data_IF_989987731639
#
_entry.id   IF_989987731639
#
_cell.length_a   1.000
_cell.length_b   1.000
_cell.length_c   1.000
_cell.angle_alpha   90.00
_cell.angle_beta   90.00
_cell.angle_gamma   90.00
#
_symmetry.space_group_name_H-M   'P 1'
#
loop_
_entity.id
_entity.type
_entity.pdbx_description
1 polymer ?
#
# COMPACT_ATOMS: atom_id res chain seq x y z
N UNK A 1 -4.29 -8.55 6.97
CA UNK A 1 -2.70 -9.05 7.00
C UNK A 1 -2.92 -9.96 8.51
N UNK A 2 -1.91 -10.68 8.36
CA UNK A 2 -1.91 -11.73 9.35
C UNK A 2 -0.13 -12.64 9.48
N UNK A 3 -0.07 -12.44 10.93
CA UNK A 3 1.35 -13.02 10.96
C UNK A 3 1.13 -14.75 11.48
N UNK A 4 2.16 -15.50 10.35
CA UNK A 4 2.40 -17.01 10.80
C UNK A 4 3.91 -16.98 11.02
N UNK A 5 3.81 -18.51 11.64
CA UNK A 5 4.80 -18.97 12.07
C UNK A 5 5.62 -19.74 10.98
N UNK A 6 6.25 -19.91 10.48
CA UNK A 6 7.03 -20.78 9.54
C UNK A 6 8.34 -21.03 9.44
N UNK A 7 8.79 -22.12 9.77
CA UNK A 7 10.05 -22.01 10.11
C UNK A 7 10.93 -22.51 8.90
N UNK A 8 10.57 -23.18 7.89
CA UNK A 8 10.85 -23.50 6.49
C UNK A 8 10.80 -22.16 5.83
N UNK A 9 10.19 -21.30 5.55
CA UNK A 9 10.25 -20.80 4.71
C UNK A 9 11.39 -20.14 3.96
N UNK A 10 12.40 -19.53 4.78
CA UNK A 10 13.60 -19.60 4.34
C UNK A 10 14.53 -20.42 3.11
N UNK A 11 14.27 -21.65 3.41
CA UNK A 11 14.98 -22.74 2.78
C UNK A 11 13.74 -22.74 1.62
N UNK A 12 12.48 -22.46 1.46
CA UNK A 12 11.84 -22.63 0.16
C UNK A 12 12.17 -21.46 -0.52
N UNK A 13 11.75 -20.49 -0.21
CA UNK A 13 12.24 -19.32 -1.05
C UNK A 13 13.14 -18.70 -0.87
N UNK A 14 14.41 -19.41 -0.44
CA UNK A 14 15.56 -18.67 -0.34
C UNK A 14 16.02 -17.52 -0.04
N UNK A 15 16.43 -17.29 1.27
CA UNK A 15 17.04 -16.29 2.07
C UNK A 15 16.32 -14.88 1.46
N UNK A 16 15.15 -14.62 2.29
CA UNK A 16 14.39 -13.13 2.12
C UNK A 16 14.10 -12.72 0.71
N UNK A 17 13.20 -13.94 -0.15
CA UNK A 17 12.44 -13.42 -1.20
C UNK A 17 11.11 -13.08 -0.78
N UNK A 18 10.71 -11.94 -1.32
CA UNK A 18 9.51 -11.12 -0.76
C UNK A 18 8.69 -11.69 -1.82
N UNK A 19 7.38 -12.62 -1.77
CA UNK A 19 6.45 -13.57 -2.37
C UNK A 19 5.36 -12.04 -2.84
N UNK A 20 5.23 -11.67 -4.32
CA UNK A 20 3.54 -11.07 -4.49
C UNK A 20 3.24 -12.19 -5.40
N UNK A 21 1.84 -12.50 -5.17
CA UNK A 21 0.98 -13.02 -6.19
C UNK A 21 0.16 -12.29 -6.72
N UNK A 22 -0.33 -11.93 -8.19
CA UNK A 22 -1.15 -11.36 -8.26
C UNK A 22 -2.04 -12.10 -9.28
N UNK A 23 -3.41 -11.58 -8.74
CA UNK A 23 -5.14 -12.45 -9.66
C UNK A 23 -5.03 -13.35 -8.26
N UNK A 24 -5.02 -13.49 -7.09
CA UNK A 24 -5.34 -14.57 -6.07
C UNK A 24 -6.83 -14.40 -6.07
N UNK A 25 -7.59 -15.14 -6.33
CA UNK A 25 -8.54 -16.02 -6.45
C UNK A 25 -9.81 -15.16 -7.07
N UNK A 26 -9.74 -14.07 -6.96
CA UNK A 26 -10.77 -13.00 -7.47
C UNK A 26 -10.24 -12.35 -9.29
N UNK A 27 -9.36 -12.46 -10.08
CA UNK A 27 -8.65 -12.02 -10.59
C UNK A 27 -8.22 -10.26 -10.94
N UNK A 28 -8.26 -9.99 -9.63
CA UNK A 28 -8.15 -8.61 -9.75
C UNK A 28 -7.60 -8.43 -8.02
N UNK A 29 -7.20 -8.88 -7.38
CA UNK A 29 -6.20 -8.82 -6.12
C UNK A 29 -4.99 -8.76 -6.00
N UNK A 30 -4.01 -8.95 -5.08
CA UNK A 30 -2.88 -9.01 -4.88
C UNK A 30 -2.70 -10.22 -3.50
N UNK A 31 -1.50 -11.06 -2.88
CA UNK A 31 -1.64 -11.41 -2.06
C UNK A 31 0.03 -11.09 -1.89
N UNK A 32 0.77 -11.55 -0.50
CA UNK A 32 1.77 -11.10 -0.28
C UNK A 32 2.47 -11.78 0.96
N UNK A 33 3.47 -13.08 0.48
CA UNK A 33 4.07 -13.51 1.85
C UNK A 33 6.14 -12.42 2.09
N UNK A 34 5.61 -12.19 3.27
CA UNK A 34 7.45 -11.24 3.58
C UNK A 34 7.25 -11.90 4.95
N UNK A 35 9.19 -11.97 4.87
CA UNK A 35 10.01 -12.54 5.59
C UNK A 35 9.70 -11.27 6.77
N UNK A 36 9.47 -11.93 8.52
CA UNK A 36 10.01 -10.81 9.27
C UNK A 36 10.81 -11.42 10.35
N UNK A 37 11.11 -10.60 11.21
CA UNK A 37 12.00 -11.65 12.69
C UNK A 37 11.73 -12.49 13.12
N UNK A 38 12.81 -13.50 12.82
CA UNK A 38 12.62 -14.60 13.24
C UNK A 38 11.76 -15.68 12.14
N UNK A 39 11.40 -16.90 12.40
CA UNK A 39 10.56 -17.47 11.67
C UNK A 39 8.96 -17.07 11.10
N UNK A 40 8.40 -15.56 11.54
CA UNK A 40 7.87 -15.26 11.01
C UNK A 40 7.65 -15.06 9.63
N UNK A 41 6.29 -14.98 9.00
CA UNK A 41 5.54 -14.62 7.65
C UNK A 41 4.62 -13.48 8.25
N UNK A 42 5.13 -12.29 7.65
CA UNK A 42 3.52 -11.12 7.19
C UNK A 42 3.32 -11.51 6.07
N UNK A 43 1.76 -12.15 6.34
CA UNK A 43 0.97 -12.62 4.90
C UNK A 43 -0.30 -11.94 5.11
N UNK A 44 -0.98 -11.64 3.45
CA UNK A 44 -1.89 -10.49 3.18
C UNK A 44 -2.47 -11.11 2.11
N UNK A 45 -3.40 -10.19 2.05
CA UNK A 45 -4.54 -9.85 1.10
C UNK A 45 -4.48 -8.67 0.57
N UNK A 46 -5.03 -7.89 -0.79
CA UNK A 46 -5.65 -6.71 -0.79
C UNK A 46 -6.29 -6.97 -1.96
N UNK A 47 -7.98 -6.68 -1.94
CA UNK A 47 -8.48 -7.08 -3.06
C UNK A 47 -8.98 -5.23 -3.26
N UNK A 48 -9.75 -4.61 -4.75
CA UNK A 48 -9.79 -3.22 -4.84
C UNK A 48 -11.43 -3.47 -4.08
N UNK A 49 -11.78 -2.47 -3.20
CA UNK A 49 -12.90 -2.51 -2.55
C UNK A 49 -14.49 -2.37 -3.32
N UNK A 50 -14.37 -1.50 -4.73
CA UNK A 50 -15.58 -1.76 -5.40
C UNK A 50 -15.76 -3.92 -6.22
N UNK A 51 -14.27 -4.47 -6.39
CA UNK A 51 -14.48 -5.57 -6.64
C UNK A 51 -15.26 -6.40 -5.48
N UNK A 52 -14.67 -6.49 -4.21
CA UNK A 52 -14.79 -6.87 -3.35
C UNK A 52 -16.29 -6.86 -2.89
N UNK A 53 -17.29 -5.62 -3.16
CA UNK A 53 -18.24 -5.20 -3.34
C UNK A 53 -19.43 -6.28 -4.03
N UNK A 54 -18.88 -5.76 -5.28
CA UNK A 54 -19.34 -6.28 -6.29
C UNK A 54 -19.49 -8.12 -6.71
N UNK A 55 -18.54 -8.45 -6.04
CA UNK A 55 -18.13 -9.78 -5.65
C UNK A 55 -18.78 -10.60 -5.09
N UNK A 56 -19.24 -10.10 -4.08
CA UNK A 56 -19.71 -10.49 -2.73
C UNK A 56 -18.39 -11.56 -1.59
N UNK A 57 -17.55 -10.94 -1.93
CA UNK A 57 -16.09 -11.62 -1.49
C UNK A 57 -15.76 -11.98 0.11
N UNK A 58 -15.43 -12.83 0.61
CA UNK A 58 -14.97 -12.95 1.68
C UNK A 58 -13.59 -13.10 2.34
N UNK A 59 -13.04 -11.96 2.40
CA UNK A 59 -11.40 -11.82 3.11
C UNK A 59 -11.02 -12.95 3.53
N UNK A 60 -11.66 -13.75 4.71
CA UNK A 60 -10.91 -14.48 4.95
C UNK A 60 -10.40 -15.77 4.15
N UNK A 61 -11.83 -16.20 3.17
CA UNK A 61 -12.08 -17.01 2.81
C UNK A 61 -10.31 -17.22 1.50
N UNK A 62 -10.43 -16.28 1.03
CA UNK A 62 -9.34 -15.50 0.34
C UNK A 62 -8.07 -15.37 0.62
N UNK A 63 -8.05 -15.26 2.25
CA UNK A 63 -6.53 -15.35 2.78
C UNK A 63 -6.30 -16.98 3.07
N UNK A 64 -7.45 -17.65 3.63
CA UNK A 64 -6.74 -18.84 4.28
C UNK A 64 -6.68 -19.92 2.73
N UNK A 65 -7.53 -19.50 1.06
CA UNK A 65 -7.08 -19.64 -0.07
C UNK A 65 -5.37 -19.62 -0.04
N UNK A 66 -5.17 -18.72 0.08
CA UNK A 66 -3.75 -18.32 -0.08
C UNK A 66 -2.69 -19.00 0.87
N UNK A 67 -3.02 -19.17 2.02
CA UNK A 67 -2.46 -20.13 2.64
C UNK A 67 -2.41 -21.50 2.23
N UNK A 68 -2.94 -22.36 2.11
CA UNK A 68 -3.63 -23.25 1.29
C UNK A 68 -2.29 -23.36 -0.25
N UNK A 69 -2.12 -22.26 -0.49
CA UNK A 69 -1.45 -22.32 -1.76
C UNK A 69 0.04 -21.82 -1.42
N UNK A 70 0.76 -21.45 -0.35
CA UNK A 70 1.89 -21.62 0.91
C UNK A 70 2.30 -23.07 0.65
N UNK A 71 1.34 -23.70 1.61
CA UNK A 71 1.85 -24.94 2.04
C UNK A 71 1.28 -26.05 0.88
N UNK A 72 0.87 -25.78 -0.35
CA UNK A 72 0.82 -26.40 -1.52
C UNK A 72 2.20 -26.37 -1.97
N UNK A 73 3.15 -25.24 -1.52
CA UNK A 73 4.48 -24.93 -2.28
C UNK A 73 5.26 -25.91 -1.20
N UNK A 74 5.04 -26.19 -0.17
CA UNK A 74 5.75 -26.63 0.44
C UNK A 74 6.04 -26.10 2.07
N UNK A 75 5.59 -24.64 2.20
CA UNK A 75 5.67 -23.80 3.16
C UNK A 75 4.71 -24.39 4.34
N UNK A 76 5.70 -24.43 5.69
CA UNK A 76 4.62 -24.91 6.94
C UNK A 76 4.29 -24.09 7.18
N UNK A 77 3.32 -24.21 7.97
CA UNK A 77 2.50 -22.81 8.32
C UNK A 77 1.74 -23.14 9.75
N UNK A 78 2.35 -22.32 10.28
CA UNK A 78 2.06 -22.60 12.20
C UNK A 78 1.39 -21.23 13.00
N UNK A 79 0.68 -21.44 13.98
CA UNK A 79 0.17 -20.17 14.80
C UNK A 79 0.20 -19.26 14.51
N UNK A 80 -1.13 -18.91 13.93
CA UNK A 80 -1.92 -17.91 12.85
C UNK A 80 -1.97 -16.82 13.76
N UNK A 81 -1.29 -15.47 14.13
CA UNK A 81 -2.01 -14.57 15.27
C UNK A 81 -1.99 -13.35 14.34
N UNK A 82 -2.39 -12.19 15.06
CA UNK A 82 -2.44 -10.31 14.38
C UNK A 82 -3.23 -10.60 13.17
N UNK A 83 -4.43 -10.81 13.54
CA UNK A 83 -5.40 -10.58 11.93
C UNK A 83 -5.60 -8.98 12.31
N UNK A 84 -5.99 -8.77 11.01
CA UNK A 84 -6.06 -6.69 10.88
C UNK A 84 -6.25 -7.01 9.68
N UNK A 85 -7.52 -6.32 9.48
CA UNK A 85 -7.55 -5.47 8.24
C UNK A 85 -7.76 -4.15 8.09
N UNK A 86 -7.48 -3.26 7.10
CA UNK A 86 -7.50 -1.54 6.82
C UNK A 86 -8.24 -1.44 5.26
N UNK A 87 -8.93 -0.35 5.36
CA UNK A 87 -9.29 0.23 4.06
C UNK A 87 -7.91 1.08 3.50
N UNK A 88 -7.11 0.93 2.54
CA UNK A 88 -6.09 1.48 2.58
C UNK A 88 -7.48 2.49 1.16
N UNK A 89 -6.69 4.04 1.42
CA UNK A 89 -7.16 5.19 0.98
C UNK A 89 -6.49 5.77 -0.82
N UNK A 90 -6.39 4.42 -1.72
CA UNK A 90 -5.74 4.79 -2.88
C UNK A 90 -5.92 6.14 -3.78
N UNK A 91 -5.24 6.84 -4.00
CA UNK A 91 -4.84 7.65 -5.39
C UNK A 91 -5.69 7.16 -5.98
N UNK A 92 -7.07 7.72 -6.66
CA UNK A 92 -7.41 7.76 -7.91
C UNK A 92 -6.16 7.90 -9.22
N UNK A 93 -5.65 9.89 -8.91
CA UNK A 93 -4.81 10.35 -9.68
C UNK A 93 -4.25 11.52 -9.06
N UNK A 94 -4.13 12.07 -8.21
CA UNK A 94 -4.26 13.36 -7.42
C UNK A 94 -4.61 13.12 -5.98
N UNK A 95 -3.56 12.79 -5.09
CA UNK A 95 -3.83 13.06 -3.73
C UNK A 95 -4.32 14.45 -3.08
N UNK A 96 -4.99 14.28 -2.02
CA UNK A 96 -5.24 16.09 -1.66
C UNK A 96 -4.98 16.25 -0.43
N UNK A 97 -3.99 17.17 -0.62
CA UNK A 97 -2.71 17.77 -0.03
C UNK A 97 -3.40 18.34 1.20
N UNK A 98 -3.77 19.70 0.43
CA UNK A 98 -4.47 21.04 1.51
C UNK A 98 -5.85 20.66 1.60
N UNK A 99 -6.18 21.28 2.97
CA UNK A 99 -8.38 21.14 3.30
C UNK A 99 -8.56 22.36 3.59
N UNK A 100 -7.45 23.15 4.37
CA UNK A 100 -8.01 24.23 4.85
C UNK A 100 -6.60 25.19 4.86
N UNK A 101 -6.57 26.76 5.53
CA UNK A 101 -5.69 27.21 5.91
C UNK A 101 -5.01 26.86 6.93
N UNK A 102 -3.19 26.58 7.14
CA UNK A 102 -2.93 26.17 8.03
C UNK A 102 -2.62 24.59 8.12
N UNK A 103 -3.91 24.01 7.09
CA UNK A 103 -4.01 22.79 7.54
C UNK A 103 -3.47 21.54 6.14
N UNK A 104 -2.13 21.02 6.16
CA UNK A 104 -2.08 19.89 5.36
C UNK A 104 -2.33 18.22 5.65
N UNK A 105 -2.24 17.81 4.77
CA UNK A 105 -2.42 15.87 4.26
C UNK A 105 -1.19 15.53 3.94
N UNK A 106 -0.45 14.86 4.47
CA UNK A 106 0.41 13.62 3.90
C UNK A 106 0.51 12.25 4.27
N UNK A 107 0.84 11.08 3.76
CA UNK A 107 0.60 10.04 3.76
C UNK A 107 -0.87 9.46 3.30
N UNK A 108 -1.00 8.30 3.80
CA UNK A 108 -2.48 7.85 4.10
C UNK A 108 -3.57 8.96 4.08
N UNK A 109 -3.56 10.12 5.23
CA UNK A 109 -4.60 10.85 4.96
C UNK A 109 -4.67 11.44 3.98
N UNK A 110 -3.83 11.73 3.12
CA UNK A 110 -3.71 13.10 1.88
C UNK A 110 -3.83 11.65 0.76
N UNK A 111 -4.13 10.10 1.03
CA UNK A 111 -4.31 9.13 -0.04
C UNK A 111 -2.71 8.85 -0.88
N UNK A 112 -2.12 9.58 -0.10
CA UNK A 112 -0.95 9.17 -1.42
C UNK A 112 -0.02 7.71 -1.13
N UNK A 113 -0.93 6.75 -1.48
CA UNK A 113 -0.43 5.24 -1.68
C UNK A 113 -0.45 4.98 -3.22
N UNK A 114 0.23 4.65 -3.78
CA UNK A 114 0.73 4.17 -5.26
C UNK A 114 -0.27 3.10 -5.39
N UNK A 115 -1.07 4.09 -6.49
CA UNK A 115 -2.77 2.68 -6.83
C UNK A 115 -2.24 2.00 -7.99
N UNK A 116 -0.65 1.12 -7.93
CA UNK A 116 -0.67 0.21 -8.68
C UNK A 116 0.19 -1.09 -7.30
N UNK A 117 1.09 -0.76 -6.60
CA UNK A 117 2.07 -1.31 -5.83
C UNK A 117 1.06 -1.19 -3.97
N UNK A 118 0.22 -0.32 -3.87
CA UNK A 118 -0.23 -0.66 -2.22
C UNK A 118 0.71 0.51 -1.51
N UNK A 119 2.08 0.55 -2.33
CA UNK A 119 3.04 1.82 -1.58
C UNK A 119 2.66 2.63 -1.07
N UNK A 120 3.01 2.85 0.22
CA UNK A 120 2.31 4.43 0.72
C UNK A 120 3.95 5.20 1.71
N UNK A 121 4.63 4.30 2.27
CA UNK A 121 5.57 4.61 3.01
C UNK A 121 6.69 5.68 2.35
N UNK A 122 7.02 5.41 1.22
CA UNK A 122 7.70 6.45 0.80
C UNK A 122 7.12 7.84 -0.03
N UNK A 123 6.33 8.10 -0.29
CA UNK A 123 5.05 9.03 -0.51
C UNK A 123 5.02 9.39 0.42
N UNK A 124 4.90 9.23 2.10
CA UNK A 124 4.33 9.76 3.10
C UNK A 124 5.54 10.70 3.58
N UNK A 125 6.47 9.95 3.40
CA UNK A 125 7.63 10.13 3.90
C UNK A 125 8.51 11.27 2.85
N UNK A 126 8.57 11.43 1.80
CA UNK A 126 8.64 11.89 0.94
C UNK A 126 7.98 13.54 1.04
N UNK A 127 7.02 13.59 0.81
CA UNK A 127 5.75 14.25 1.22
C UNK A 127 5.71 15.23 2.72
N UNK A 128 6.57 14.52 3.98
CA UNK A 128 6.71 15.09 4.91
C UNK A 128 8.02 16.09 4.80
N UNK A 129 9.20 15.38 4.06
CA UNK A 129 10.70 16.21 3.38
C UNK A 129 9.88 17.29 2.85
N UNK A 130 9.51 17.10 2.02
CA UNK A 130 8.94 18.31 0.54
C UNK A 130 8.35 19.50 1.35
N UNK A 131 7.22 19.04 2.67
CA UNK A 131 6.89 20.22 3.33
C UNK A 131 7.47 20.66 4.65
N UNK A 132 8.36 19.99 5.17
CA UNK A 132 9.15 20.84 6.00
C UNK A 132 10.07 21.58 5.46
N UNK A 133 10.99 21.35 4.18
CA UNK A 133 11.91 21.83 3.62
C UNK A 133 11.17 23.28 3.10
N UNK A 134 9.91 23.14 3.02
CA UNK A 134 9.03 24.41 2.11
C UNK A 134 8.66 25.35 3.10
N UNK A 135 8.23 25.15 4.90
CA UNK A 135 7.69 25.50 5.45
C UNK A 135 8.54 25.47 7.35
N UNK A 136 10.00 25.04 7.07
CA UNK A 136 10.81 25.41 8.40
C UNK A 136 10.86 27.13 8.96
N UNK A 137 11.12 27.90 7.55
CA UNK A 137 11.55 29.13 8.52
C UNK A 137 10.23 29.75 8.32
N UNK A 138 9.18 29.38 8.39
CA UNK A 138 7.49 30.21 8.01
C UNK A 138 6.91 29.70 8.96
N UNK A 139 7.36 28.46 10.14
CA UNK A 139 6.58 28.50 11.42
C UNK A 139 5.28 29.12 12.25
N UNK A 140 6.26 30.29 12.38
CA UNK A 140 5.82 31.38 12.97
C UNK A 140 5.49 32.90 12.04
N UNK A 141 5.11 32.81 10.69
CA UNK A 141 4.91 33.80 9.58
C UNK A 141 3.85 33.40 9.30
N UNK A 142 3.46 34.62 8.94
CA UNK A 142 2.08 34.59 8.35
C UNK A 142 2.26 34.07 6.49
N UNK A 143 3.09 33.91 6.30
CA UNK A 143 3.43 33.43 4.75
C UNK A 143 3.63 31.75 4.95
N UNK A 144 3.28 30.93 6.12
CA UNK A 144 3.53 29.58 6.00
C UNK A 144 2.09 29.25 5.11
N UNK A 145 1.25 29.71 4.79
CA UNK A 145 0.25 29.37 3.58
C UNK A 145 0.92 29.41 2.31
N UNK A 146 2.12 30.22 2.28
CA UNK A 146 2.41 30.08 0.98
C UNK A 146 3.84 28.77 0.94
N UNK A 147 4.22 28.75 1.90
CA UNK A 147 5.07 27.69 2.63
C UNK A 147 4.10 26.01 1.54
N UNK A 148 3.16 25.99 2.55
CA UNK A 148 2.04 24.74 1.73
C UNK A 148 2.14 25.21 0.07
N UNK A 149 1.35 25.89 -0.24
CA UNK A 149 1.62 26.21 -1.56
C UNK A 149 2.39 25.56 -2.59
N UNK A 150 3.59 26.13 -2.35
CA UNK A 150 5.05 25.72 -2.23
C UNK A 150 5.18 24.66 -2.12
N UNK A 151 5.25 23.73 -1.64
CA UNK A 151 5.40 22.12 -0.99
C UNK A 151 3.97 21.35 -2.14
N UNK A 152 2.76 21.79 -2.37
CA UNK A 152 1.92 21.51 -2.97
C UNK A 152 2.41 20.89 -4.19
N UNK A 153 3.08 22.33 -4.71
CA UNK A 153 4.08 22.60 -5.94
C UNK A 153 4.73 21.85 -6.76
N UNK A 154 5.91 21.22 -5.36
CA UNK A 154 6.72 20.59 -5.33
C UNK A 154 6.04 19.12 -5.82
N UNK A 155 5.35 18.90 -4.59
CA UNK A 155 4.88 17.44 -4.89
C UNK A 155 4.53 17.22 -5.91
N UNK A 156 3.37 17.98 -6.41
CA UNK A 156 3.01 17.79 -7.67
C UNK A 156 3.58 17.40 -8.50
N UNK A 157 4.50 18.34 -8.81
CA UNK A 157 5.64 18.46 -9.88
C UNK A 157 6.73 17.17 -9.92
N UNK A 158 6.61 16.51 -8.42
CA UNK A 158 7.82 15.43 -8.51
C UNK A 158 6.95 14.21 -9.17
N UNK A 159 5.56 14.29 -8.16
CA UNK A 159 4.45 12.83 -8.71
C UNK A 159 3.51 12.83 -9.41
N UNK A 160 3.13 13.82 -9.51
CA UNK A 160 1.65 14.16 -10.93
C UNK A 160 1.93 13.03 -11.64
N UNK A 161 2.69 12.87 -12.69
CA UNK A 161 3.03 11.97 -13.93
C UNK A 161 3.35 10.26 -13.47
N UNK A 162 4.11 10.09 -12.58
CA UNK A 162 4.01 9.15 -11.76
C UNK A 162 2.93 8.47 -11.38
N UNK A 163 1.92 9.47 -10.58
CA UNK A 163 0.64 8.64 -9.91
C UNK A 163 -0.23 8.27 -11.55
N UNK A 164 0.17 9.41 -12.02
CA UNK A 164 -1.00 9.10 -13.45
C UNK A 164 -1.12 8.08 -14.40
N UNK A 165 0.57 7.75 -14.35
CA UNK A 165 1.26 6.36 -15.13
C UNK A 165 0.48 5.07 -14.37
N UNK A 166 0.58 4.87 -12.74
CA UNK A 166 0.15 4.18 -11.92
C UNK A 166 -1.16 3.69 -12.27
N UNK A 167 -1.92 4.60 -12.14
CA UNK A 167 -3.41 4.80 -12.15
C UNK A 167 -4.04 4.34 -13.63
N UNK A 168 -3.41 4.30 -14.70
CA UNK A 168 -3.42 3.86 -15.78
C UNK A 168 -3.05 2.65 -16.19
N UNK A 169 -1.94 2.36 -15.68
CA UNK A 169 -1.12 0.40 -15.35
C UNK A 169 -2.26 -0.06 -14.72
N UNK A 170 -2.72 0.16 -13.88
CA UNK A 170 -3.73 -0.06 -13.37
C UNK A 170 -4.86 -0.37 -13.76
N UNK A 171 -5.43 0.30 -14.60
CA UNK A 171 -6.90 0.43 -15.40
C UNK A 171 -6.52 -0.58 -16.52
N UNK A 172 -5.73 -0.91 -17.09
CA UNK A 172 -5.09 -1.88 -18.14
C UNK A 172 -4.90 -3.18 -17.35
N UNK A 173 -4.34 -3.19 -16.41
CA UNK A 173 -4.38 -4.43 -15.67
C UNK A 173 -5.37 -4.96 -15.03
N UNK A 174 -6.75 -4.06 -14.96
CA UNK A 174 -8.07 -4.29 -14.41
C UNK A 174 -8.79 -4.87 -15.41
N UNK A 175 -8.93 -4.36 -16.54
CA UNK A 175 -9.81 -4.67 -17.71
C UNK A 175 -9.79 -6.12 -18.08
N UNK A 176 -10.65 -7.34 -18.21
CA UNK A 176 -10.99 -8.04 -19.35
C UNK A 176 -10.37 -8.10 -20.43
N UNK A 177 -9.44 -8.87 -20.58
CA UNK A 177 -8.88 -9.52 -21.59
C UNK A 177 -9.99 -10.17 -22.19
#
# INVERSE_FOLDING_TARGET
RQYIDSPNYLEIFKERSLMFEINVSAEKGYAWAFPSKGNLLNIGIGVPLNIFKKEKLDINVLLQDFIKQLENRGVVVENVRDEKSYLLPFASSRPKITQKVNVTLIGDASSMINPMSGEGIFYGMEAGYLLAKNTHNLLDSPDLNKGIGSYEKAFSKRFKRHYLSCALARLVLQSPF
#
